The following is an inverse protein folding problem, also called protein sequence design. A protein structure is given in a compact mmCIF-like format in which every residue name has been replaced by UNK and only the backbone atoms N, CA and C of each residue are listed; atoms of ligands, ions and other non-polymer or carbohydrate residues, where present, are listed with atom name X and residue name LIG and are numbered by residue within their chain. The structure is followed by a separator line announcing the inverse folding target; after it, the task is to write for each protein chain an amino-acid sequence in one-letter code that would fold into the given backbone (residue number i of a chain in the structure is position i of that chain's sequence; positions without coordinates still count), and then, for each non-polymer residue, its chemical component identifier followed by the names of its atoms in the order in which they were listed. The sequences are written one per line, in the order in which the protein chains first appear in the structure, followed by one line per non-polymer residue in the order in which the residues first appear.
data_IF_748270699752
#
_entry.id   IF_748270699752
#
_cell.length_a   1.000
_cell.length_b   1.000
_cell.length_c   1.000
_cell.angle_alpha   90.00
_cell.angle_beta   90.00
_cell.angle_gamma   90.00
#
_symmetry.space_group_name_H-M   'P 1'
#
loop_
_entity.id
_entity.type
_entity.pdbx_description
1 polymer ?
#
# COMPACT_ATOMS: atom_id res chain seq x y z
N UNK A 1 29.91 -3.86 38.16
CA UNK A 1 30.36 -4.79 37.20
C UNK A 1 30.90 -4.34 36.18
N UNK A 2 31.64 -3.48 35.41
CA UNK A 2 31.12 -2.63 34.25
C UNK A 2 31.19 -3.41 32.91
N UNK A 3 30.13 -2.87 32.19
CA UNK A 3 29.75 -3.80 30.86
C UNK A 3 30.45 -3.87 30.15
N UNK A 4 30.27 -4.22 28.91
CA UNK A 4 31.25 -5.32 27.95
C UNK A 4 31.56 -3.83 27.08
N UNK A 5 32.54 -3.80 26.82
CA UNK A 5 33.22 -2.29 25.89
C UNK A 5 32.29 -2.16 24.45
N UNK A 6 31.80 -0.96 24.19
CA UNK A 6 30.72 -0.63 23.60
C UNK A 6 31.33 -0.77 21.96
N UNK A 7 30.44 -0.85 21.15
CA UNK A 7 30.59 -0.95 19.36
C UNK A 7 32.17 -0.01 19.56
N UNK A 8 31.87 1.22 19.63
CA UNK A 8 32.95 2.38 19.73
C UNK A 8 34.30 2.27 20.29
N UNK A 9 34.48 1.60 21.07
CA UNK A 9 35.61 0.92 21.28
C UNK A 9 36.62 0.25 20.59
N UNK A 10 35.70 -1.20 20.17
CA UNK A 10 36.12 -2.44 19.31
C UNK A 10 36.35 -1.27 17.82
N UNK A 11 35.02 -0.34 17.28
CA UNK A 11 35.82 0.41 16.01
C UNK A 11 37.17 1.07 16.19
N UNK A 12 37.57 2.07 17.32
CA UNK A 12 38.26 2.87 17.74
C UNK A 12 39.58 1.80 17.90
N UNK A 13 39.57 0.81 18.43
CA UNK A 13 40.78 -0.39 18.58
C UNK A 13 41.46 -0.53 17.38
N UNK A 14 40.33 -0.69 16.72
CA UNK A 14 41.08 -1.38 15.43
C UNK A 14 41.32 -0.57 14.14
N UNK A 15 40.63 1.00 14.48
CA UNK A 15 40.51 2.13 13.30
C UNK A 15 42.60 2.19 14.04
N UNK A 16 43.18 2.36 15.06
CA UNK A 16 44.08 3.08 15.27
C UNK A 16 44.71 1.66 14.95
N UNK A 17 44.85 0.63 15.19
CA UNK A 17 45.50 -0.78 14.81
C UNK A 17 46.13 -0.35 13.53
N UNK A 18 44.90 -0.97 12.64
CA UNK A 18 45.23 -0.70 11.28
C UNK A 18 45.60 0.69 10.75
N UNK A 19 45.38 1.54 11.20
CA UNK A 19 46.33 3.01 11.04
C UNK A 19 48.25 2.88 11.57
N UNK A 20 48.33 1.71 11.41
CA UNK A 20 49.92 1.34 11.50
C UNK A 20 50.23 1.27 13.15
N UNK A 21 49.40 1.60 14.47
CA UNK A 21 50.17 1.51 15.47
C UNK A 21 49.59 0.35 16.15
N UNK A 22 50.75 0.06 17.08
CA UNK A 22 50.86 -1.28 17.81
C UNK A 22 49.71 -1.63 18.68
N UNK A 23 49.47 -2.72 18.69
CA UNK A 23 48.25 -3.17 19.74
C UNK A 23 48.26 -3.07 20.96
N UNK A 24 49.77 -2.65 21.40
CA UNK A 24 49.94 -2.28 23.04
C UNK A 24 49.90 -0.62 22.85
N UNK A 25 49.85 -0.09 22.28
CA UNK A 25 49.36 1.47 21.97
C UNK A 25 47.69 1.85 22.07
N UNK A 26 47.60 0.67 21.06
CA UNK A 26 45.73 0.49 21.00
C UNK A 26 45.47 0.17 22.53
N UNK A 27 45.68 -0.60 23.52
CA UNK A 27 45.26 -0.86 24.72
C UNK A 27 45.58 0.17 25.51
N UNK A 28 46.71 0.55 25.85
CA UNK A 28 46.72 2.24 26.10
C UNK A 28 45.82 3.01 26.72
N UNK A 29 45.62 3.42 25.10
CA UNK A 29 44.75 4.85 24.90
C UNK A 29 43.17 4.78 25.25
N UNK A 30 42.94 2.89 25.15
CA UNK A 30 41.54 3.02 25.25
C UNK A 30 41.18 2.65 26.51
N UNK A 31 42.42 2.33 27.79
CA UNK A 31 42.05 1.66 28.56
C UNK A 31 41.76 -0.09 28.46
N UNK A 32 41.36 -0.42 27.11
CA UNK A 32 40.92 -2.12 26.96
C UNK A 32 42.06 -3.44 27.19
N UNK A 33 41.96 -3.93 27.46
CA UNK A 33 43.04 -4.91 27.53
C UNK A 33 43.31 -5.51 26.57
N UNK A 34 44.66 -5.42 26.66
CA UNK A 34 45.60 -5.95 24.79
C UNK A 34 45.38 -7.48 24.48
N UNK A 35 44.40 -8.95 24.48
CA UNK A 35 43.90 -9.59 24.52
C UNK A 35 42.90 -9.66 23.64
N UNK A 36 42.18 -8.75 24.33
CA UNK A 36 40.58 -7.99 23.96
C UNK A 36 41.00 -7.48 22.52
N UNK A 37 41.63 -6.65 22.44
CA UNK A 37 41.86 -5.92 21.07
C UNK A 37 42.39 -6.93 19.82
N UNK A 38 43.69 -8.22 20.65
CA UNK A 38 43.72 -8.99 19.45
C UNK A 38 42.87 -10.44 19.21
N UNK A 39 41.81 -10.41 19.70
CA UNK A 39 41.03 -10.76 19.63
C UNK A 39 39.79 -9.76 19.00
N UNK A 40 39.77 -8.95 18.78
CA UNK A 40 39.05 -8.00 18.00
C UNK A 40 39.68 -8.16 16.28
N UNK A 41 41.11 -7.87 16.67
CA UNK A 41 41.79 -7.58 15.32
C UNK A 41 41.64 -8.75 14.42
N UNK A 42 41.88 -10.17 14.96
CA UNK A 42 41.81 -11.48 14.50
C UNK A 42 40.29 -11.93 14.32
N UNK A 43 39.54 -11.77 14.64
CA UNK A 43 38.16 -11.64 13.97
C UNK A 43 38.14 -10.40 12.90
N UNK A 44 38.47 -9.52 12.95
CA UNK A 44 38.12 -8.51 11.52
C UNK A 44 39.16 -9.29 10.20
N UNK A 45 40.00 -9.82 10.50
CA UNK A 45 41.19 -10.06 9.66
C UNK A 45 40.13 -11.56 9.30
N UNK A 46 39.53 -12.12 9.34
CA UNK A 46 38.87 -13.18 8.93
C UNK A 46 37.83 -13.35 8.75
N UNK A 47 36.83 -12.20 9.52
CA UNK A 47 34.97 -12.31 9.05
C UNK A 47 34.89 -10.87 8.20
N UNK A 48 36.02 -9.24 8.35
CA UNK A 48 35.97 -8.49 8.08
C UNK A 48 34.84 -7.35 8.57
N UNK A 49 34.27 -8.02 9.79
CA UNK A 49 32.98 -7.19 10.34
C UNK A 49 33.44 -6.54 11.49
N UNK A 50 33.06 -5.14 11.69
CA UNK A 50 32.73 -4.90 13.11
C UNK A 50 31.61 -4.77 14.02
N UNK A 51 30.96 -5.97 13.82
CA UNK A 51 29.24 -5.57 14.65
C UNK A 51 29.71 -6.66 15.65
N UNK A 52 28.87 -6.59 16.55
CA UNK A 52 28.12 -7.26 17.38
C UNK A 52 28.21 -8.75 17.10
N UNK A 53 28.63 -9.83 17.54
CA UNK A 53 27.90 -11.58 17.03
C UNK A 53 26.50 -11.44 17.93
N UNK A 54 25.37 -11.52 17.06
CA UNK A 54 24.58 -12.08 17.89
C UNK A 54 24.53 -12.76 19.01
N UNK A 55 24.00 -12.22 20.51
CA UNK A 55 24.29 -13.36 21.28
C UNK A 55 23.07 -14.43 21.34
N UNK A 56 23.70 -15.44 21.63
CA UNK A 56 22.61 -16.60 21.92
C UNK A 56 21.90 -16.44 23.06
N UNK A 57 20.68 -16.03 22.54
CA UNK A 57 19.50 -15.20 23.83
C UNK A 57 18.72 -16.66 24.65
N UNK A 58 17.91 -16.47 25.65
CA UNK A 58 17.23 -17.22 26.43
C UNK A 58 16.42 -18.43 24.83
N UNK A 59 16.68 -19.42 24.85
CA UNK A 59 15.62 -20.24 24.36
C UNK A 59 13.89 -20.11 24.41
N UNK A 60 13.49 -19.78 23.50
CA UNK A 60 12.13 -19.34 23.51
C UNK A 60 11.89 -21.02 24.26
N UNK A 61 10.46 -20.82 24.83
CA UNK A 61 9.36 -21.34 25.16
C UNK A 61 7.99 -22.05 24.27
N UNK A 62 8.34 -20.88 23.20
CA UNK A 62 7.22 -21.35 22.12
C UNK A 62 8.07 -22.38 21.18
N UNK A 63 7.23 -23.68 21.22
CA UNK A 63 7.85 -24.57 20.17
C UNK A 63 7.16 -24.39 19.09
N UNK A 64 7.55 -25.01 17.68
CA UNK A 64 7.59 -24.89 16.45
C UNK A 64 5.91 -25.08 15.93
N UNK A 65 5.19 -25.89 16.22
CA UNK A 65 3.80 -26.02 16.54
C UNK A 65 3.02 -25.21 17.18
N UNK A 66 3.34 -24.66 18.69
CA UNK A 66 2.56 -23.98 19.46
C UNK A 66 2.90 -22.43 18.51
N UNK A 67 3.55 -21.77 18.21
CA UNK A 67 3.88 -20.93 17.10
C UNK A 67 2.88 -20.54 15.41
N UNK A 68 3.32 -21.66 15.42
CA UNK A 68 1.84 -22.48 14.00
C UNK A 68 0.30 -21.84 14.46
N UNK A 69 0.32 -22.77 15.97
CA UNK A 69 -1.33 -22.48 16.57
C UNK A 69 -1.59 -21.15 16.99
N UNK A 70 -0.59 -20.48 16.85
CA UNK A 70 -0.79 -18.85 17.24
C UNK A 70 -1.04 -18.24 15.94
N UNK A 71 -0.72 -17.97 15.01
CA UNK A 71 -0.27 -17.53 13.91
C UNK A 71 -1.48 -17.50 13.07
N UNK A 72 -2.17 -19.30 12.93
CA UNK A 72 -3.29 -19.84 12.57
C UNK A 72 -4.82 -18.97 13.41
N UNK A 73 -4.53 -18.19 14.53
CA UNK A 73 -5.49 -17.75 15.39
C UNK A 73 -5.32 -16.63 14.93
N UNK A 74 -4.99 -16.18 14.05
CA UNK A 74 -5.17 -14.41 13.80
C UNK A 74 -6.45 -14.60 12.74
N UNK A 75 -6.65 -15.65 12.03
CA UNK A 75 -7.82 -15.11 11.11
C UNK A 75 -9.33 -15.58 11.82
N UNK A 76 -9.60 -16.35 13.09
CA UNK A 76 -10.19 -16.49 14.00
C UNK A 76 -10.67 -15.63 14.98
N UNK A 77 -12.23 -15.11 14.05
CA UNK A 77 -12.85 -13.89 15.07
C UNK A 77 -13.28 -14.18 16.86
N UNK A 78 -13.08 -13.61 17.41
CA UNK A 78 -13.25 -13.83 18.97
C UNK A 78 -11.99 -14.76 19.91
N UNK A 79 -11.15 -14.70 19.44
CA UNK A 79 -9.84 -15.54 20.15
C UNK A 79 -9.01 -14.48 20.73
N UNK A 80 -9.19 -14.54 21.99
CA UNK A 80 -8.10 -13.65 23.30
C UNK A 80 -6.90 -14.54 24.02
N UNK A 81 -6.10 -13.53 23.55
CA UNK A 81 -4.48 -14.13 24.35
C UNK A 81 -4.71 -15.20 25.13
N UNK A 82 -5.61 -15.19 26.37
CA UNK A 82 -5.32 -16.07 27.54
C UNK A 82 -6.29 -16.97 27.17
N UNK A 83 -7.32 -16.80 25.91
CA UNK A 83 -8.08 -18.65 25.64
C UNK A 83 -7.13 -19.49 24.61
N UNK A 84 -6.13 -18.41 24.12
CA UNK A 84 -4.87 -19.21 23.45
C UNK A 84 -3.89 -19.70 24.66
N UNK A 85 -3.83 -18.97 25.37
CA UNK A 85 -2.73 -19.60 26.36
C UNK A 85 -3.11 -20.70 27.27
N UNK A 86 -4.16 -21.01 27.35
CA UNK A 86 -4.89 -21.96 28.23
C UNK A 86 -4.91 -23.33 27.33
N UNK A 87 -5.80 -22.97 25.79
CA UNK A 87 -5.23 -23.74 24.78
C UNK A 87 -3.82 -24.54 24.51
N UNK A 88 -2.95 -23.58 24.86
CA UNK A 88 -1.45 -24.26 24.52
C UNK A 88 -0.89 -25.01 25.84
N UNK A 89 -1.40 -24.42 26.98
CA UNK A 89 -1.30 -25.00 28.39
C UNK A 89 -1.89 -26.53 27.62
N UNK A 90 -3.09 -26.49 27.64
CA UNK A 90 -3.75 -28.20 27.55
C UNK A 90 -3.15 -28.97 26.01
N UNK A 91 -2.35 -28.17 25.47
CA UNK A 91 -1.27 -29.34 24.95
C UNK A 91 0.00 -29.03 24.75
N UNK A 92 0.33 -28.84 26.06
CA UNK A 92 2.02 -29.01 27.02
C UNK A 92 2.98 -28.11 26.70
N UNK A 93 1.93 -26.91 26.28
CA UNK A 93 3.14 -25.63 26.25
C UNK A 93 2.69 -24.84 27.03
N UNK A 94 3.20 -24.45 28.15
CA UNK A 94 2.66 -23.74 29.00
C UNK A 94 3.11 -22.53 28.93
N UNK A 95 2.69 -21.19 28.38
CA UNK A 95 3.09 -20.20 28.07
C UNK A 95 1.91 -19.12 28.83
N UNK A 96 2.44 -17.58 29.15
CA UNK A 96 1.71 -16.50 29.16
C UNK A 96 0.84 -16.16 28.63
N UNK A 97 -0.45 -15.67 28.41
CA UNK A 97 -0.95 -14.47 27.46
C UNK A 97 -0.24 -13.50 27.43
N UNK A 98 0.81 -13.12 27.92
CA UNK A 98 1.68 -11.94 27.39
C UNK A 98 2.92 -12.48 26.58
N UNK A 99 3.32 -13.60 26.63
CA UNK A 99 4.27 -14.14 25.38
C UNK A 99 3.23 -14.60 24.71
N UNK A 100 2.53 -14.97 24.38
CA UNK A 100 1.03 -15.20 23.10
C UNK A 100 0.62 -13.85 22.57
N UNK A 101 0.55 -12.91 23.11
CA UNK A 101 0.18 -11.41 22.67
C UNK A 101 1.46 -11.07 22.23
N UNK A 102 3.09 -10.99 23.54
CA UNK A 102 4.44 -10.75 22.35
C UNK A 102 4.45 -11.21 20.98
N UNK A 103 4.11 -12.45 21.09
CA UNK A 103 4.51 -13.39 19.68
C UNK A 103 3.43 -12.38 18.53
N UNK A 104 2.16 -12.62 18.71
CA UNK A 104 1.49 -12.05 17.76
C UNK A 104 1.71 -10.51 17.45
N UNK A 105 2.06 -9.79 18.67
CA UNK A 105 2.56 -7.92 18.22
C UNK A 105 3.86 -8.16 17.40
N UNK A 106 4.58 -9.24 16.97
CA UNK A 106 6.20 -9.62 16.47
C UNK A 106 5.52 -10.32 14.90
N UNK A 107 4.70 -10.07 14.62
CA UNK A 107 3.71 -11.13 13.55
C UNK A 107 2.44 -11.06 12.87
N UNK A 108 2.07 -9.78 13.45
CA UNK A 108 0.60 -9.03 12.73
C UNK A 108 0.66 -7.70 12.45
N UNK A 109 1.14 -7.97 11.53
CA UNK A 109 0.90 -6.40 10.23
C UNK A 109 -0.40 -6.00 10.43
N UNK A 110 -1.32 -6.50 11.24
CA UNK A 110 -2.80 -6.09 10.94
C UNK A 110 -3.43 -5.61 11.88
N UNK A 111 -2.78 -4.58 13.12
CA UNK A 111 -3.36 -4.42 14.47
C UNK A 111 -2.34 -3.27 15.14
N UNK A 112 -2.37 -2.18 14.61
CA UNK A 112 -2.79 -0.82 14.71
C UNK A 112 -3.78 -0.16 15.94
N UNK A 113 -3.49 -0.96 16.87
CA UNK A 113 -4.95 -0.47 17.74
C UNK A 113 -4.03 0.41 19.01
N UNK A 114 -3.75 1.20 19.62
CA UNK A 114 -2.94 1.41 20.74
C UNK A 114 -4.10 1.81 21.93
N UNK A 115 -4.52 0.86 22.84
CA UNK A 115 -5.15 1.12 23.69
C UNK A 115 -4.28 2.20 24.70
N UNK A 116 -4.76 3.22 25.35
CA UNK A 116 -4.55 3.94 26.19
C UNK A 116 -5.82 4.95 26.92
N UNK A 117 -5.39 4.89 28.04
CA UNK A 117 -6.22 5.39 29.07
C UNK A 117 -6.50 6.91 29.22
N UNK A 118 -5.77 7.86 28.47
CA UNK A 118 -5.66 8.59 28.01
C UNK A 118 -4.60 9.35 27.11
N UNK A 119 -5.41 10.58 26.46
CA UNK A 119 -4.34 10.93 25.28
C UNK A 119 -3.57 11.05 24.85
N UNK A 120 -2.74 11.70 26.57
CA UNK A 120 -1.34 11.66 26.85
C UNK A 120 -0.15 10.38 26.63
N UNK A 121 -0.89 9.37 26.61
CA UNK A 121 0.16 8.16 26.35
C UNK A 121 -0.19 7.84 25.11
N UNK A 122 -0.66 8.28 23.96
CA UNK A 122 -0.87 7.99 22.47
C UNK A 122 0.69 8.69 22.01
N UNK A 123 1.62 8.32 21.66
CA UNK A 123 2.68 8.68 20.36
C UNK A 123 1.61 9.90 19.49
N UNK A 124 1.96 11.28 19.42
CA UNK A 124 1.64 11.98 18.53
C UNK A 124 1.99 11.51 17.16
N UNK A 125 0.27 10.84 16.48
CA UNK A 125 1.08 10.38 15.19
C UNK A 125 0.90 11.68 14.22
N UNK A 126 1.86 11.94 13.53
CA UNK A 126 2.26 13.33 12.59
C UNK A 126 1.31 13.30 11.63
N UNK A 127 -0.35 13.82 11.69
CA UNK A 127 -1.16 13.82 9.92
C UNK A 127 -0.98 15.56 10.16
N UNK A 128 -0.61 15.80 9.09
CA UNK A 128 -0.31 16.56 8.17
C UNK A 128 -1.95 17.55 7.88
N UNK A 129 -2.18 18.03 8.44
CA UNK A 129 -3.64 18.70 8.40
C UNK A 129 -3.77 19.28 6.92
N UNK A 130 -2.93 19.62 6.46
CA UNK A 130 -2.67 20.19 4.94
C UNK A 130 -2.25 19.54 4.04
N UNK A 131 -2.34 17.71 3.64
CA UNK A 131 -1.89 17.49 2.33
C UNK A 131 -2.57 18.28 0.92
N UNK A 132 -1.15 18.52 0.16
CA UNK A 132 -1.66 19.10 -1.36
C UNK A 132 -2.38 17.89 -1.61
N UNK A 133 -3.43 17.87 -2.48
CA UNK A 133 -4.49 17.37 -3.07
C UNK A 133 -4.79 17.41 -4.59
N UNK A 134 -4.33 16.49 -5.34
CA UNK A 134 -4.78 16.32 -6.45
C UNK A 134 -6.01 15.83 -6.93
N UNK A 135 -7.00 16.27 -7.59
CA UNK A 135 -7.59 15.54 -7.89
C UNK A 135 -7.93 15.21 -9.40
N UNK A 136 -8.01 14.28 -10.01
CA UNK A 136 -8.40 13.10 -11.39
C UNK A 136 -9.17 12.44 -11.74
N UNK A 137 -9.35 13.11 -13.38
CA UNK A 137 -10.52 12.36 -13.67
C UNK A 137 -9.87 11.62 -15.26
N UNK A 138 -10.22 10.69 -15.37
CA UNK A 138 -10.01 9.65 -16.82
C UNK A 138 -11.17 8.59 -16.69
N UNK A 139 -11.33 8.26 -18.14
CA UNK A 139 -12.24 7.17 -18.30
C UNK A 139 -10.87 5.92 -19.09
N UNK A 140 -11.80 4.92 -19.03
CA UNK A 140 -11.14 3.66 -19.34
C UNK A 140 -11.99 2.43 -20.26
N UNK A 141 -11.55 1.82 -20.85
CA UNK A 141 -12.46 0.59 -21.84
C UNK A 141 -11.39 -0.63 -21.75
N UNK A 142 -11.92 -1.55 -22.24
CA UNK A 142 -10.89 -2.91 -22.21
C UNK A 142 -9.40 -2.62 -23.44
N UNK A 143 -9.74 -1.35 -23.66
CA UNK A 143 -8.68 -1.26 -25.22
C UNK A 143 -7.78 -0.26 -24.58
N UNK A 144 -8.00 0.71 -23.99
CA UNK A 144 -7.62 2.27 -23.96
C UNK A 144 -8.31 2.82 -22.38
N UNK A 145 -7.29 4.05 -22.26
CA UNK A 145 -7.44 5.40 -21.82
C UNK A 145 -7.64 6.43 -22.21
N UNK A 146 -8.29 7.38 -21.62
CA UNK A 146 -8.35 8.55 -22.09
C UNK A 146 -6.63 9.59 -21.66
N UNK A 147 -6.69 10.46 -21.84
CA UNK A 147 -6.17 11.35 -21.85
C UNK A 147 -6.58 11.66 -19.91
N UNK A 148 -5.72 12.08 -19.20
CA UNK A 148 -6.08 12.55 -17.86
C UNK A 148 -6.71 13.87 -17.56
N UNK A 149 -7.70 14.38 -16.88
CA UNK A 149 -7.93 15.55 -16.68
C UNK A 149 -8.01 16.30 -15.23
N UNK A 150 -6.88 16.69 -15.14
CA UNK A 150 -6.03 17.29 -13.83
C UNK A 150 -7.09 18.70 -13.43
N UNK A 151 -8.03 18.48 -12.20
CA UNK A 151 -9.16 19.37 -11.63
C UNK A 151 -8.22 20.59 -11.51
N UNK A 152 -8.10 21.55 -11.24
CA UNK A 152 -7.44 22.65 -10.84
C UNK A 152 -7.84 23.04 -9.54
N UNK A 153 -6.62 23.87 -8.51
CA UNK A 153 -6.62 23.62 -7.41
C UNK A 153 -7.58 24.54 -6.78
N UNK A 154 -8.43 24.07 -6.25
CA UNK A 154 -9.85 24.87 -5.62
C UNK A 154 -11.19 24.34 -5.96
N UNK A 155 -11.09 23.93 -7.10
CA UNK A 155 -12.53 23.70 -8.28
C UNK A 155 -13.25 22.40 -7.75
N UNK A 156 -14.50 22.93 -7.77
CA UNK A 156 -15.33 21.78 -7.41
C UNK A 156 -15.91 21.24 -8.26
N UNK A 157 -15.82 20.29 -8.31
CA UNK A 157 -16.45 19.29 -9.35
C UNK A 157 -18.14 19.57 -9.36
N UNK A 158 -18.91 20.48 -9.64
CA UNK A 158 -20.21 20.73 -10.12
C UNK A 158 -20.95 20.31 -11.41
N UNK A 159 -22.22 19.73 -11.39
CA UNK A 159 -22.60 18.83 -11.96
C UNK A 159 -22.72 19.65 -13.50
N UNK A 160 -22.46 21.26 -13.75
CA UNK A 160 -21.76 21.88 -14.66
C UNK A 160 -20.64 22.01 -15.30
N UNK A 161 -19.50 21.92 -14.14
CA UNK A 161 -18.29 21.43 -14.83
C UNK A 161 -17.80 20.45 -14.89
N UNK A 162 -19.14 18.81 -14.09
CA UNK A 162 -18.51 17.83 -15.01
C UNK A 162 -19.14 17.31 -16.17
N UNK A 163 -20.29 18.44 -16.55
CA UNK A 163 -20.63 18.36 -18.09
C UNK A 163 -20.01 19.13 -19.15
N UNK A 164 -19.25 20.41 -18.37
CA UNK A 164 -18.74 21.05 -19.73
C UNK A 164 -17.16 20.70 -19.94
N UNK A 165 -16.57 20.84 -18.90
CA UNK A 165 -15.56 20.46 -18.85
C UNK A 165 -14.96 19.25 -19.01
N UNK A 166 -15.88 18.25 -18.47
CA UNK A 166 -15.21 16.74 -18.56
C UNK A 166 -16.11 16.14 -19.62
N UNK A 167 -16.94 16.11 -19.34
CA UNK A 167 -17.85 15.12 -20.65
C UNK A 167 -17.87 15.78 -21.83
N UNK A 168 -18.20 16.78 -22.10
CA UNK A 168 -18.01 17.68 -23.34
C UNK A 168 -16.96 17.46 -23.78
N UNK A 169 -15.76 18.15 -23.07
CA UNK A 169 -14.15 18.04 -23.22
C UNK A 169 -13.56 16.75 -23.09
N UNK A 170 -12.89 16.37 -21.99
CA UNK A 170 -12.17 15.57 -22.03
C UNK A 170 -12.64 13.92 -22.41
N UNK A 171 -13.59 13.66 -21.79
CA UNK A 171 -14.56 12.73 -22.27
C UNK A 171 -14.95 12.33 -23.92
N UNK A 172 -15.34 13.22 -24.40
CA UNK A 172 -15.73 13.03 -25.82
C UNK A 172 -14.68 13.69 -26.80
N UNK A 173 -13.81 13.82 -26.50
CA UNK A 173 -11.80 13.89 -26.72
C UNK A 173 -11.30 12.90 -27.16
N UNK A 174 -11.31 11.86 -26.05
CA UNK A 174 -11.24 10.24 -25.89
C UNK A 174 -12.28 8.98 -26.46
N UNK A 175 -13.37 9.82 -26.23
CA UNK A 175 -14.37 8.78 -27.71
C UNK A 175 -14.28 8.63 -28.66
N UNK A 176 -14.07 10.37 -29.16
CA UNK A 176 -14.05 10.55 -30.47
C UNK A 176 -12.84 10.19 -30.93
N UNK A 177 -12.08 9.23 -30.70
CA UNK A 177 -10.47 8.94 -31.38
C UNK A 177 -10.57 8.29 -32.46
N UNK A 178 -10.05 8.12 -33.34
CA UNK A 178 -10.13 7.72 -34.90
C UNK A 178 -9.29 6.41 -34.79
N UNK A 179 -7.77 6.58 -34.37
CA UNK A 179 -6.51 5.68 -34.50
C UNK A 179 -7.23 4.39 -33.98
N UNK A 180 -7.17 2.84 -34.67
CA UNK A 180 -7.96 1.75 -34.26
C UNK A 180 -6.63 0.90 -33.71
N UNK A 181 -5.17 1.56 -34.15
CA UNK A 181 -3.77 0.70 -33.13
C UNK A 181 -2.81 1.97 -32.48
N UNK A 182 -1.98 1.91 -31.75
CA UNK A 182 -1.21 3.02 -31.11
C UNK A 182 -1.16 2.52 -29.71
N UNK A 183 -0.72 3.51 -29.20
CA UNK A 183 -1.05 3.56 -27.85
C UNK A 183 -2.26 3.54 -27.27
N UNK A 184 -2.16 2.88 -25.68
CA UNK A 184 -3.24 3.10 -25.06
C UNK A 184 -4.33 4.29 -24.94
N UNK A 185 -2.73 5.65 -24.97
CA UNK A 185 -3.84 6.88 -25.05
C UNK A 185 -4.03 7.47 -26.13
N UNK A 186 -3.62 6.51 -27.89
CA UNK A 186 -3.97 7.29 -28.37
C UNK A 186 -4.88 6.36 -29.37
N UNK A 187 -5.08 5.39 -28.89
CA UNK A 187 -6.07 4.40 -29.92
C UNK A 187 -7.53 4.80 -29.30
N UNK A 188 -8.94 3.79 -30.03
CA UNK A 188 -9.87 4.02 -30.11
C UNK A 188 -10.48 3.37 -28.76
N UNK A 189 -11.41 4.23 -27.92
CA UNK A 189 -11.79 3.54 -26.59
C UNK A 189 -12.47 2.56 -27.07
N UNK A 190 -13.54 2.57 -27.51
CA UNK A 190 -14.36 1.40 -27.90
C UNK A 190 -14.53 1.36 -29.86
N UNK A 191 -14.22 -0.14 -29.71
CA UNK A 191 -14.28 -0.26 -31.59
C UNK A 191 -15.20 0.07 -32.27
N UNK A 192 -16.65 -0.05 -31.70
CA UNK A 192 -17.67 0.44 -32.30
C UNK A 192 -18.71 1.68 -31.40
N UNK A 193 -18.25 2.46 -31.89
CA UNK A 193 -18.99 3.44 -31.66
C UNK A 193 -20.64 3.60 -31.44
N UNK A 194 -21.19 2.44 -32.07
CA UNK A 194 -22.77 2.30 -32.15
C UNK A 194 -23.03 1.09 -30.60
N UNK A 195 -22.02 0.91 -30.04
CA UNK A 195 -21.75 -0.50 -29.28
C UNK A 195 -21.12 -0.60 -27.95
N UNK A 196 -21.37 0.88 -27.35
CA UNK A 196 -20.61 1.29 -25.87
C UNK A 196 -21.84 1.16 -24.73
N UNK A 197 -21.46 1.14 -23.50
CA UNK A 197 -22.08 1.38 -22.34
C UNK A 197 -21.05 2.23 -21.45
N UNK A 198 -21.62 3.51 -21.74
CA UNK A 198 -21.20 4.42 -20.41
C UNK A 198 -21.21 4.10 -18.97
N UNK A 199 -20.52 4.20 -18.13
CA UNK A 199 -20.57 3.53 -16.93
C UNK A 199 -19.72 4.21 -16.32
N UNK A 200 -20.44 5.37 -15.04
CA UNK A 200 -19.98 6.13 -13.64
C UNK A 200 -20.50 5.66 -12.29
N UNK A 201 -19.83 6.39 -11.59
CA UNK A 201 -19.97 5.93 -9.80
C UNK A 201 -21.36 7.50 -9.69
N UNK A 202 -22.14 6.93 -8.14
CA UNK A 202 -23.20 7.70 -7.71
C UNK A 202 -22.83 8.69 -6.87
N UNK A 203 -21.70 9.29 -7.40
CA UNK A 203 -21.05 10.90 -6.97
C UNK A 203 -21.89 12.02 -7.00
N UNK A 204 -22.14 13.01 -6.15
CA UNK A 204 -23.41 14.11 -6.24
C UNK A 204 -23.42 14.80 -7.59
N UNK A 205 -22.35 15.01 -8.60
CA UNK A 205 -21.97 15.49 -9.92
C UNK A 205 -22.38 14.78 -11.00
N UNK A 206 -22.04 13.06 -10.94
CA UNK A 206 -22.81 12.07 -12.18
C UNK A 206 -24.14 12.42 -12.07
N UNK A 207 -24.85 11.78 -10.88
CA UNK A 207 -26.50 11.77 -10.49
C UNK A 207 -27.11 12.56 -10.66
N UNK A 208 -26.57 14.30 -10.72
CA UNK A 208 -27.49 15.40 -11.42
C UNK A 208 -28.49 15.14 -12.48
N UNK A 209 -29.51 15.87 -12.24
CA UNK A 209 -30.04 15.61 -13.35
C UNK A 209 -29.44 16.41 -14.77
N UNK A 210 -28.79 18.00 -14.64
CA UNK A 210 -28.08 18.20 -15.94
C UNK A 210 -27.06 16.89 -16.69
N UNK A 211 -26.40 16.11 -15.39
CA UNK A 211 -25.42 14.97 -15.89
C UNK A 211 -26.50 13.81 -16.63
N UNK A 212 -27.10 13.55 -15.91
CA UNK A 212 -27.95 12.37 -16.30
C UNK A 212 -28.87 12.69 -17.66
N UNK A 213 -29.62 13.71 -17.93
CA UNK A 213 -29.71 14.14 -19.16
C UNK A 213 -29.27 14.75 -20.20
N UNK A 214 -27.76 14.84 -19.95
CA UNK A 214 -26.61 14.73 -20.92
C UNK A 214 -25.87 13.62 -21.21
N UNK A 215 -26.30 12.94 -20.54
CA UNK A 215 -25.33 10.99 -20.97
C UNK A 215 -26.57 10.98 -21.55
N UNK A 216 -27.69 10.82 -21.45
CA UNK A 216 -29.07 10.23 -22.22
C UNK A 216 -28.83 11.13 -24.02
N UNK A 217 -28.87 11.99 -24.09
CA UNK A 217 -28.81 12.75 -25.07
C UNK A 217 -27.51 12.83 -26.15
N UNK A 218 -26.18 12.37 -25.53
CA UNK A 218 -24.93 12.46 -25.97
C UNK A 218 -24.68 11.07 -26.16
N UNK A 219 -24.74 10.36 -25.41
CA UNK A 219 -23.96 8.72 -25.55
C UNK A 219 -24.89 7.79 -26.05
N UNK A 220 -24.77 6.63 -26.48
CA UNK A 220 -25.39 5.69 -27.25
C UNK A 220 -26.13 4.58 -26.10
N UNK A 221 -25.59 4.46 -24.60
CA UNK A 221 -26.03 3.86 -23.68
C UNK A 221 -25.40 4.12 -22.53
N UNK A 222 -25.90 4.35 -21.40
CA UNK A 222 -25.42 4.66 -20.53
C UNK A 222 -26.29 4.12 -19.25
N UNK A 223 -25.27 3.31 -18.14
CA UNK A 223 -26.35 3.36 -17.25
C UNK A 223 -26.52 4.27 -15.91
N UNK A 224 -27.51 4.56 -15.75
CA UNK A 224 -28.44 5.17 -15.34
C UNK A 224 -28.72 5.54 -13.90
N UNK A 225 -28.97 6.56 -12.91
CA UNK A 225 -28.24 6.62 -11.24
C UNK A 225 -28.66 4.96 -10.56
N UNK A 226 -30.00 5.02 -11.23
CA UNK A 226 -30.58 4.16 -10.72
C UNK A 226 -30.07 2.76 -10.46
N UNK A 227 -29.87 2.25 -11.73
CA UNK A 227 -29.02 0.75 -12.15
C UNK A 227 -27.52 0.81 -11.32
N UNK A 228 -27.09 1.51 -11.18
CA UNK A 228 -25.58 1.38 -10.16
C UNK A 228 -25.89 1.49 -8.79
N UNK A 229 -25.87 0.29 -8.21
CA UNK A 229 -25.61 0.00 -6.78
C UNK A 229 -24.92 1.20 -5.89
N UNK A 230 -25.61 2.00 -5.10
CA UNK A 230 -24.66 2.86 -4.48
C UNK A 230 -23.66 1.67 -3.57
N UNK A 231 -22.75 3.11 -3.02
CA UNK A 231 -21.44 2.32 -2.00
C UNK A 231 -20.51 0.74 -2.50
N UNK A 232 -20.61 1.11 -4.15
CA UNK A 232 -20.51 -0.48 -4.93
C UNK A 232 -18.97 -0.03 -5.45
N UNK A 233 -17.83 0.06 -4.86
CA UNK A 233 -16.10 0.51 -5.39
C UNK A 233 -15.71 -1.06 -6.03
N UNK A 234 -16.15 -2.18 -5.46
CA UNK A 234 -15.84 -3.39 -5.39
C UNK A 234 -16.29 -4.15 -7.66
N UNK A 235 -17.13 -3.51 -7.92
CA UNK A 235 -17.75 -3.66 -8.74
C UNK A 235 -17.16 -2.94 -9.86
N UNK A 236 -16.71 -1.79 -10.06
CA UNK A 236 -16.04 -0.44 -10.71
C UNK A 236 -15.32 -0.84 -11.55
N UNK A 237 -14.42 -0.85 -12.87
CA UNK A 237 -13.20 -1.32 -13.26
C UNK A 237 -12.22 -0.32 -12.51
N UNK A 238 -12.52 0.72 -12.76
CA UNK A 238 -11.84 2.11 -12.72
C UNK A 238 -11.36 2.32 -11.41
N UNK A 239 -11.80 1.64 -10.29
CA UNK A 239 -11.46 1.86 -9.04
C UNK A 239 -9.87 0.44 -8.39
N UNK A 240 -10.43 -0.54 -9.54
CA UNK A 240 -8.95 -1.10 -9.51
C UNK A 240 -7.78 -0.52 -10.01
N UNK A 241 -8.57 0.15 -11.37
CA UNK A 241 -7.35 1.01 -12.47
C UNK A 241 -6.68 1.69 -11.41
N UNK A 242 -7.10 2.67 -10.54
CA UNK A 242 -6.71 3.59 -9.58
C UNK A 242 -5.97 2.82 -8.60
N UNK A 243 -6.22 1.61 -8.28
CA UNK A 243 -5.29 0.91 -6.97
C UNK A 243 -4.44 0.27 -7.92
N UNK A 244 -3.94 -0.14 -9.26
CA UNK A 244 -3.11 -0.10 -9.93
C UNK A 244 -1.42 0.82 -10.16
N UNK A 245 -2.16 2.13 -10.39
CA UNK A 245 -1.36 3.19 -10.55
C UNK A 245 -1.19 3.75 -9.49
N UNK A 246 -1.86 3.52 -8.18
CA UNK A 246 -1.41 3.91 -7.22
C UNK A 246 -0.52 3.17 -6.56
N UNK A 247 -0.35 1.68 -6.81
CA UNK A 247 0.87 1.44 -6.20
C UNK A 247 2.54 1.26 -7.30
N UNK A 248 2.23 1.49 -8.11
CA UNK A 248 3.12 1.80 -9.48
C UNK A 248 3.61 3.14 -8.83
N UNK A 249 3.01 4.42 -8.58
CA UNK A 249 3.51 5.91 -7.86
C UNK A 249 3.87 5.58 -6.70
N UNK A 250 3.68 4.58 -5.60
CA UNK A 250 4.21 3.82 -4.40
C UNK A 250 5.59 3.20 -4.43
N UNK A 251 5.96 2.82 -6.28
CA UNK A 251 7.41 2.32 -6.36
C UNK A 251 8.21 3.11 -6.45
N UNK A 252 7.94 4.37 -7.55
CA UNK A 252 8.10 5.50 -7.39
C UNK A 252 8.86 6.33 -6.15
N UNK A 253 10.06 7.18 -6.44
CA UNK A 253 10.39 8.48 -5.41
C UNK A 253 8.97 8.79 -5.08
N UNK A 254 9.20 9.97 -3.95
CA UNK A 254 8.30 10.17 -3.28
C UNK A 254 7.81 11.68 -3.74
N UNK A 255 7.11 11.55 -4.20
CA UNK A 255 6.48 13.12 -4.95
C UNK A 255 6.50 14.41 -3.75
N UNK A 256 8.07 15.07 -4.07
CA UNK A 256 8.10 16.48 -3.39
C UNK A 256 7.05 17.66 -3.27
N UNK A 257 6.41 18.00 -4.64
CA UNK A 257 5.12 18.66 -4.95
C UNK A 257 4.39 17.94 -5.96
N UNK A 258 3.16 18.92 -6.31
CA UNK A 258 2.21 18.68 -7.23
C UNK A 258 2.40 18.31 -8.28
N UNK A 259 3.42 19.13 -9.15
CA UNK A 259 3.95 18.87 -10.59
C UNK A 259 4.37 17.34 -10.15
N UNK A 260 5.51 17.23 -9.70
CA UNK A 260 5.82 15.54 -9.44
C UNK A 260 4.82 14.78 -9.40
N UNK A 261 3.59 15.11 -8.29
CA UNK A 261 3.03 13.78 -8.18
C UNK A 261 1.94 13.70 -9.79
N UNK A 262 1.68 14.97 -10.29
CA UNK A 262 1.29 14.96 -11.72
C UNK A 262 2.04 14.22 -12.96
N UNK A 263 3.41 14.23 -12.54
CA UNK A 263 4.54 13.23 -13.77
C UNK A 263 4.23 12.13 -13.27
N UNK A 264 4.04 11.53 -11.87
CA UNK A 264 4.21 10.09 -11.60
C UNK A 264 2.89 9.82 -11.84
N UNK A 265 2.02 9.95 -11.51
CA UNK A 265 0.72 9.81 -12.58
C UNK A 265 0.17 9.83 -13.45
N UNK A 266 0.76 10.52 -14.58
CA UNK A 266 1.11 10.63 -16.10
C UNK A 266 1.76 9.21 -16.72
N UNK A 267 2.49 9.23 -15.78
CA UNK A 267 3.35 8.25 -15.57
C UNK A 267 3.22 6.61 -15.70
N UNK A 268 2.72 6.32 -14.49
CA UNK A 268 2.03 5.38 -14.11
C UNK A 268 0.69 4.98 -15.00
N UNK A 269 -0.01 6.03 -15.50
CA UNK A 269 -1.26 6.11 -16.30
C UNK A 269 -0.53 5.47 -17.46
N UNK A 270 0.35 6.15 -18.60
CA UNK A 270 1.17 5.68 -19.58
C UNK A 270 1.78 4.02 -19.57
N UNK A 271 1.62 3.99 -18.68
CA UNK A 271 2.47 2.36 -18.31
C UNK A 271 0.93 1.24 -18.30
N UNK A 272 0.17 1.76 -18.16
CA UNK A 272 -1.13 0.37 -18.40
C UNK A 272 -1.00 -0.43 -19.06
N UNK A 273 -0.74 -1.93 -19.11
CA UNK A 273 -0.78 -2.48 -20.06
C UNK A 273 -2.12 -2.79 -20.52
N UNK A 274 -2.45 -3.22 -22.07
CA UNK A 274 -3.38 -3.41 -23.01
C UNK A 274 -4.18 -4.54 -22.02
N UNK A 275 -3.39 -5.74 -21.84
CA UNK A 275 -4.25 -6.69 -20.93
C UNK A 275 -4.65 -6.53 -19.62
N UNK A 276 -4.11 -5.64 -18.82
CA UNK A 276 -4.45 -5.00 -17.71
C UNK A 276 -6.19 -4.28 -17.59
N UNK A 277 -5.98 -3.31 -18.77
CA UNK A 277 -7.32 -3.08 -19.54
C UNK A 277 -7.93 -4.51 -19.51
N UNK A 278 -8.38 -5.24 -20.35
CA UNK A 278 -8.88 -6.29 -20.88
C UNK A 278 -9.37 -7.40 -19.51
N UNK A 279 -8.57 -7.54 -18.61
CA UNK A 279 -8.77 -8.40 -17.68
C UNK A 279 -9.47 -7.40 -16.55
N UNK A 280 -9.66 -6.31 -16.47
CA UNK A 280 -10.28 -5.79 -15.69
C UNK A 280 -11.86 -5.55 -15.85
N UNK A 281 -11.91 -5.00 -17.17
CA UNK A 281 -13.26 -5.12 -17.75
C UNK A 281 -14.05 -6.32 -17.99
N UNK A 282 -13.36 -7.93 -18.52
CA UNK A 282 -13.59 -9.10 -18.74
C UNK A 282 -13.94 -9.86 -17.24
N UNK A 283 -13.69 -9.18 -16.22
CA UNK A 283 -13.88 -9.68 -14.43
C UNK A 283 -15.09 -9.37 -13.73
N UNK A 284 -15.34 -8.38 -14.71
CA UNK A 284 -16.76 -7.18 -14.12
C UNK A 284 -17.79 -8.31 -14.34
N UNK A 285 -18.26 -9.39 -15.06
CA UNK A 285 -19.57 -10.22 -14.94
C UNK A 285 -19.13 -11.37 -13.88
N UNK A 286 -18.04 -12.07 -13.88
CA UNK A 286 -17.67 -12.46 -12.49
C UNK A 286 -17.65 -12.16 -11.05
N UNK A 287 -17.16 -10.46 -11.19
CA UNK A 287 -17.38 -9.42 -9.70
C UNK A 287 -19.30 -9.69 -9.52
N UNK A 288 -20.11 -9.36 -10.61
CA UNK A 288 -21.50 -9.16 -10.74
C UNK A 288 -22.11 -10.28 -10.00
N UNK A 289 -21.49 -11.81 -10.58
CA UNK A 289 -21.95 -12.80 -10.31
C UNK A 289 -21.97 -13.36 -8.80
N UNK A 290 -20.63 -12.63 -8.22
CA UNK A 290 -19.74 -12.99 -6.94
C UNK A 290 -20.98 -12.26 -5.88
N UNK A 291 -21.10 -10.99 -6.25
CA UNK A 291 -22.22 -10.03 -5.43
C UNK A 291 -22.79 -10.28 -5.34
N UNK A 292 -23.95 -10.97 -6.49
CA UNK A 292 -24.90 -11.97 -6.15
C UNK A 292 -25.24 -12.73 -5.18
N UNK A 293 -24.09 -13.44 -6.23
CA UNK A 293 -23.80 -14.85 -4.76
C UNK A 293 -23.65 -14.41 -3.30
N UNK A 294 -23.45 -13.28 -2.81
CA UNK A 294 -23.27 -12.68 -1.72
C UNK A 294 -24.63 -11.85 -0.78
N UNK A 295 -25.51 -11.61 -1.79
CA UNK A 295 -26.69 -11.05 -1.51
C UNK A 295 -26.45 -9.68 -1.63
N UNK A 296 -25.61 -8.83 -2.14
CA UNK A 296 -24.60 -7.57 -2.11
C UNK A 296 -23.87 -7.39 -0.97
N UNK A 297 -23.15 -8.46 -0.21
CA UNK A 297 -22.30 -8.22 0.49
C UNK A 297 -21.09 -8.17 -0.33
N UNK A 298 -19.86 -7.49 0.15
CA UNK A 298 -18.60 -7.36 0.36
C UNK A 298 -17.97 -8.67 -0.43
N UNK A 299 -17.41 -8.24 -1.75
CA UNK A 299 -16.58 -9.47 -2.58
C UNK A 299 -15.22 -9.32 -1.63
N UNK A 300 -15.02 -10.30 -0.43
CA UNK A 300 -13.95 -10.83 0.42
C UNK A 300 -12.73 -10.43 0.23
N UNK A 301 -12.21 -9.04 1.14
CA UNK A 301 -11.10 -9.05 1.79
C UNK A 301 -10.23 -10.09 2.01
#
# INVERSE_FOLDING_TARGET
MVRETSSCARSRALGIVLGGMTQKCASEKLGVNIRTIRRWLSRYQNEGSFENMHERGRKSKLTKVAKIVIAKSISKRHQSTRKLAKRLRSKGCAVSHTTVRKYLMSHSNQNDRVWAYDRSQLLPSERIKFLSRILVWGVMSFRAVSELHFIPKGQTITAEYYVNEILNGSMMSSLLRQPEQGSILTRKLVPDMSRYIFQQDGASAHTAKRAQEWCNTNLVEFWHKSQWPGNSPDLNPIENLWSIVKQEIELMDTPTNISMLEKHIKQAWSQISPETLENLVSGMPKRMKLCIKQKGGYMVK
#
